data_IF_020495296987
#
_entry.id   IF_020495296987
#
_cell.length_a   1.000
_cell.length_b   1.000
_cell.length_c   1.000
_cell.angle_alpha   90.00
_cell.angle_beta   90.00
_cell.angle_gamma   90.00
#
_symmetry.space_group_name_H-M   'P 1'
#
loop_
_entity.id
_entity.type
_entity.pdbx_description
1 polymer ?
#
# COMPACT_ATOMS: atom_id res chain seq x y z
N UNK A 1 14.99 -83.19 -64.00
CA UNK A 1 15.19 -81.98 -63.89
C UNK A 1 14.43 -80.82 -63.24
N UNK A 2 14.82 -80.66 -61.84
CA UNK A 2 15.22 -79.66 -61.06
C UNK A 2 14.99 -78.48 -61.19
N UNK A 3 13.64 -77.50 -60.67
CA UNK A 3 14.66 -76.67 -59.98
C UNK A 3 13.48 -75.99 -58.03
N UNK A 4 14.85 -75.89 -57.63
CA UNK A 4 14.40 -75.71 -55.88
C UNK A 4 13.68 -74.28 -55.98
N UNK A 5 12.65 -74.49 -54.87
CA UNK A 5 12.17 -72.91 -54.37
C UNK A 5 13.01 -72.61 -53.24
N UNK A 6 12.93 -71.55 -53.18
CA UNK A 6 13.88 -70.65 -51.92
C UNK A 6 13.66 -69.37 -51.80
N UNK A 7 12.26 -68.52 -51.13
CA UNK A 7 11.79 -67.33 -50.86
C UNK A 7 13.28 -66.55 -50.16
N UNK A 8 13.45 -65.24 -50.29
CA UNK A 8 13.06 -64.39 -49.01
C UNK A 8 13.44 -63.11 -49.31
N UNK A 9 12.51 -61.65 -49.00
CA UNK A 9 11.75 -60.65 -49.28
C UNK A 9 13.44 -59.44 -48.98
N UNK A 10 13.62 -58.54 -49.27
CA UNK A 10 13.40 -57.32 -48.62
C UNK A 10 13.07 -55.87 -49.65
N UNK A 11 12.74 -55.00 -48.74
CA UNK A 11 11.40 -54.19 -49.00
C UNK A 11 11.68 -52.46 -49.72
N UNK A 12 11.14 -52.02 -50.19
CA UNK A 12 10.84 -50.94 -50.72
C UNK A 12 11.83 -49.61 -50.64
N UNK A 13 12.37 -48.99 -51.42
CA UNK A 13 12.80 -47.91 -51.54
C UNK A 13 11.26 -46.80 -51.46
N UNK A 14 11.38 -45.47 -50.41
CA UNK A 14 10.99 -44.40 -50.37
C UNK A 14 11.87 -43.07 -51.00
N UNK A 15 11.39 -42.40 -52.04
CA UNK A 15 12.09 -41.38 -52.74
C UNK A 15 11.94 -40.32 -52.04
N UNK A 16 12.90 -39.78 -51.40
CA UNK A 16 12.38 -38.17 -51.11
C UNK A 16 12.29 -37.14 -52.50
N UNK A 17 10.93 -36.47 -52.31
CA UNK A 17 11.14 -35.67 -52.71
C UNK A 17 11.03 -33.96 -51.89
N UNK A 18 12.28 -33.12 -52.40
CA UNK A 18 12.16 -31.95 -51.58
C UNK A 18 11.30 -30.98 -52.01
N UNK A 19 10.73 -30.24 -51.17
CA UNK A 19 9.84 -29.17 -51.07
C UNK A 19 10.64 -28.14 -50.57
N UNK A 20 11.27 -27.18 -50.96
CA UNK A 20 12.12 -26.05 -50.10
C UNK A 20 10.87 -25.64 -48.99
N UNK A 21 10.69 -25.53 -48.21
CA UNK A 21 10.12 -25.03 -46.93
C UNK A 21 10.60 -23.36 -47.02
N UNK A 22 9.95 -22.70 -47.15
CA UNK A 22 10.77 -21.40 -47.22
C UNK A 22 10.23 -20.94 -45.30
N UNK A 23 11.06 -21.12 -44.55
CA UNK A 23 11.23 -21.09 -43.29
C UNK A 23 10.37 -19.47 -43.01
N UNK A 24 9.34 -19.55 -42.56
CA UNK A 24 8.50 -18.13 -41.48
C UNK A 24 9.67 -18.17 -41.14
N UNK A 25 10.30 -17.03 -40.71
CA UNK A 25 10.81 -16.68 -39.65
C UNK A 25 10.18 -16.44 -38.32
N UNK A 26 10.11 -17.39 -37.86
CA UNK A 26 9.82 -17.19 -35.78
C UNK A 26 9.81 -15.88 -35.92
N UNK A 27 8.98 -15.38 -35.29
CA UNK A 27 8.92 -13.60 -34.81
C UNK A 27 8.94 -14.13 -33.49
N UNK A 28 10.35 -14.57 -32.98
CA UNK A 28 10.32 -13.75 -31.44
C UNK A 28 9.01 -13.09 -31.02
N UNK A 29 7.90 -13.77 -30.02
CA UNK A 29 7.59 -13.10 -29.39
C UNK A 29 8.61 -11.90 -28.00
N UNK A 30 9.02 -11.00 -28.80
CA UNK A 30 9.60 -9.95 -27.87
C UNK A 30 8.75 -9.48 -26.82
N UNK A 31 9.77 -10.06 -25.79
CA UNK A 31 8.69 -9.96 -24.42
C UNK A 31 8.24 -8.42 -24.48
N UNK A 32 6.84 -8.33 -23.99
CA UNK A 32 6.19 -6.94 -23.98
C UNK A 32 7.37 -5.77 -23.15
N UNK A 33 8.48 -5.22 -23.73
CA UNK A 33 8.63 -4.34 -22.95
C UNK A 33 8.15 -2.76 -22.79
N UNK A 34 8.04 -2.31 -21.40
CA UNK A 34 7.38 -1.34 -21.45
C UNK A 34 8.72 -0.10 -21.39
N UNK A 35 9.72 -0.44 -21.68
CA UNK A 35 11.32 0.66 -21.84
C UNK A 35 10.84 1.62 -22.72
N UNK A 36 10.45 1.55 -24.06
CA UNK A 36 10.29 1.99 -25.49
C UNK A 36 8.88 2.48 -25.24
N UNK A 37 7.85 2.51 -24.47
CA UNK A 37 6.12 2.67 -24.47
C UNK A 37 6.46 4.15 -24.43
N UNK A 38 5.16 4.33 -25.53
CA UNK A 38 5.20 5.79 -25.73
C UNK A 38 4.19 6.52 -24.46
N UNK A 39 4.69 7.71 -23.64
CA UNK A 39 4.10 8.35 -22.49
C UNK A 39 3.18 9.72 -22.77
N UNK A 40 2.43 9.33 -23.27
CA UNK A 40 1.77 10.81 -23.78
C UNK A 40 1.19 10.78 -22.18
N UNK A 41 1.02 12.37 -22.07
CA UNK A 41 0.24 13.07 -20.36
C UNK A 41 -1.62 13.70 -20.61
N UNK A 42 -1.83 12.88 -20.03
CA UNK A 42 -2.98 12.98 -20.21
C UNK A 42 -3.50 13.38 -18.62
N UNK A 43 -5.27 13.74 -18.45
CA UNK A 43 -5.79 14.54 -17.42
C UNK A 43 -5.07 15.74 -16.69
N UNK A 44 -5.78 16.01 -16.00
CA UNK A 44 -5.52 17.28 -15.05
C UNK A 44 -4.04 17.18 -13.93
N UNK A 45 -3.78 15.92 -13.74
CA UNK A 45 -3.01 15.59 -12.11
C UNK A 45 -1.57 15.83 -12.40
N UNK A 46 -0.68 16.50 -12.09
CA UNK A 46 0.85 17.05 -12.00
C UNK A 46 1.78 15.78 -12.60
N UNK A 47 2.77 15.75 -13.18
CA UNK A 47 3.43 14.38 -13.30
C UNK A 47 4.62 14.97 -13.03
N UNK A 48 6.02 13.96 -12.32
CA UNK A 48 6.57 14.36 -11.45
C UNK A 48 6.68 15.84 -10.40
N UNK A 49 5.88 15.49 -9.90
CA UNK A 49 5.37 16.68 -8.43
C UNK A 49 5.06 15.98 -7.60
N UNK A 50 5.72 16.39 -5.93
CA UNK A 50 5.75 15.50 -5.02
C UNK A 50 3.76 16.04 -4.66
N UNK A 51 2.84 15.27 -4.72
CA UNK A 51 1.86 15.11 -4.25
C UNK A 51 1.49 14.67 -2.53
N UNK A 52 1.04 15.41 -1.92
CA UNK A 52 1.09 15.02 -0.46
C UNK A 52 -0.73 15.17 0.17
N UNK A 53 -1.21 15.46 -1.06
CA UNK A 53 -3.27 15.63 -0.18
C UNK A 53 -3.87 15.71 -1.21
N UNK A 54 -5.29 15.35 -0.60
CA UNK A 54 -6.18 15.63 -1.84
C UNK A 54 -6.63 17.02 -2.71
N UNK A 55 -6.58 17.47 -3.77
CA UNK A 55 -7.25 18.20 -4.20
C UNK A 55 -9.02 18.76 -3.50
N UNK A 56 -9.33 17.64 -3.45
CA UNK A 56 -11.23 17.81 -2.61
C UNK A 56 -11.03 17.17 -0.92
N UNK A 57 -11.84 18.46 -0.38
CA UNK A 57 -11.46 18.30 0.69
C UNK A 57 -12.28 17.75 1.35
N UNK A 58 -12.44 16.84 2.69
CA UNK A 58 -13.67 15.98 3.07
C UNK A 58 -12.89 14.42 3.08
N UNK A 59 -12.29 14.30 2.32
CA UNK A 59 -11.87 13.18 1.72
C UNK A 59 -10.13 12.33 2.33
N UNK A 60 -10.71 11.11 2.94
CA UNK A 60 -9.93 10.14 2.77
C UNK A 60 -8.94 8.78 2.08
N UNK A 61 -8.43 9.36 1.29
CA UNK A 61 -7.61 8.29 0.91
C UNK A 61 -6.49 7.44 1.38
N UNK A 62 -7.34 6.05 1.65
CA UNK A 62 -6.38 5.17 2.35
C UNK A 62 -5.62 4.19 1.75
N UNK A 63 -3.86 4.07 1.90
CA UNK A 63 -3.33 3.89 0.79
C UNK A 63 -2.28 2.89 1.54
N UNK A 64 -2.08 1.64 0.81
CA UNK A 64 -1.58 0.47 1.23
C UNK A 64 0.11 0.09 0.08
N UNK A 65 0.82 0.28 1.10
CA UNK A 65 2.39 0.12 -0.02
C UNK A 65 2.75 -1.68 0.81
N UNK A 66 4.38 -1.71 -0.20
CA UNK A 66 4.67 -3.16 -0.28
C UNK A 66 3.90 -4.22 -0.47
N UNK A 67 2.42 -4.66 -0.36
CA UNK A 67 1.78 -5.43 -1.31
C UNK A 67 1.81 -6.03 -2.46
N UNK A 68 1.22 -6.66 -2.77
CA UNK A 68 0.32 -7.77 -2.13
C UNK A 68 1.14 -8.78 -1.27
N UNK A 69 0.36 -9.26 -0.15
CA UNK A 69 0.99 -9.89 0.79
C UNK A 69 0.34 -10.95 1.27
N UNK A 70 0.43 -12.04 2.40
CA UNK A 70 -0.38 -12.63 3.06
C UNK A 70 -2.01 -12.13 3.78
N UNK A 71 -1.48 -11.19 4.36
CA UNK A 71 -2.69 -10.20 5.18
C UNK A 71 -3.22 -9.42 4.35
N UNK A 72 -3.11 -9.18 2.86
CA UNK A 72 -4.20 -8.31 1.87
C UNK A 72 -5.29 -8.62 1.76
N UNK A 73 -5.51 -9.71 1.37
CA UNK A 73 -7.02 -9.78 1.32
C UNK A 73 -8.15 -9.68 2.67
N UNK A 74 -7.55 -10.26 3.51
CA UNK A 74 -8.23 -9.15 4.84
C UNK A 74 -8.20 -7.56 5.01
N UNK A 75 -7.77 -7.07 4.25
CA UNK A 75 -7.60 -5.45 4.33
C UNK A 75 -8.74 -5.52 3.26
N UNK A 76 -9.33 -6.56 2.05
CA UNK A 76 -10.17 -5.93 1.36
C UNK A 76 -11.59 -6.37 1.58
N UNK A 77 -11.57 -7.58 2.09
CA UNK A 77 -12.70 -7.85 3.06
C UNK A 77 -12.92 -7.02 4.17
N UNK A 78 -12.21 -6.25 4.75
CA UNK A 78 -12.63 -5.00 6.09
C UNK A 78 -13.18 -3.75 4.99
N UNK A 79 -12.26 -3.54 4.04
CA UNK A 79 -13.43 -2.29 3.04
C UNK A 79 -14.47 -3.03 2.69
N UNK A 80 -14.35 -4.11 2.14
CA UNK A 80 -15.93 -4.78 1.83
C UNK A 80 -16.89 -4.32 2.47
N UNK A 81 -16.93 -4.98 4.05
CA UNK A 81 -17.92 -4.84 4.68
C UNK A 81 -17.97 -3.55 5.25
N UNK A 82 -17.22 -2.72 5.23
CA UNK A 82 -17.58 -1.51 5.14
C UNK A 82 -18.51 -0.33 4.48
N UNK A 83 -19.16 -1.09 3.55
CA UNK A 83 -19.80 -0.15 2.50
C UNK A 83 -18.74 -0.50 1.20
N UNK A 84 -17.81 -0.78 0.55
CA UNK A 84 -17.24 -1.20 -0.53
C UNK A 84 -16.66 -0.23 -0.32
N UNK A 85 -15.71 0.56 0.12
CA UNK A 85 -14.67 1.48 0.11
C UNK A 85 -13.60 1.36 -0.35
N UNK A 86 -13.13 2.13 -1.27
CA UNK A 86 -11.87 1.95 -2.05
C UNK A 86 -11.00 2.70 -1.24
N UNK A 87 -10.22 2.23 -1.84
CA UNK A 87 -8.27 2.53 -1.59
C UNK A 87 -7.08 2.23 -2.83
N UNK A 88 -6.24 3.00 -2.06
CA UNK A 88 -5.15 2.61 -3.32
C UNK A 88 -3.96 1.51 -2.94
N UNK A 89 -3.74 0.83 -3.74
CA UNK A 89 -2.19 0.06 -3.09
C UNK A 89 -1.07 0.61 -3.98
N UNK A 90 -0.25 0.64 -3.35
CA UNK A 90 1.21 0.90 -4.20
C UNK A 90 1.80 -0.54 -3.96
N UNK A 91 2.33 -1.52 -5.09
CA UNK A 91 2.62 -2.37 -5.15
C UNK A 91 3.50 -2.61 -5.71
N UNK A 92 4.70 -3.35 -4.80
CA UNK A 92 6.16 -3.60 -5.22
C UNK A 92 5.91 -4.93 -6.63
N UNK A 93 6.80 -4.67 -7.57
CA UNK A 93 7.08 -5.83 -7.62
C UNK A 93 7.67 -7.50 -7.32
N UNK A 94 8.62 -7.36 -6.54
CA UNK A 94 9.32 -8.46 -5.59
C UNK A 94 9.54 -7.52 -4.60
N UNK A 95 9.06 -8.28 -3.44
CA UNK A 95 10.24 -7.89 -2.52
C UNK A 95 9.58 -8.96 -0.84
N UNK A 96 10.66 -10.37 -1.19
CA UNK A 96 10.90 -11.09 -0.58
C UNK A 96 9.31 -12.39 -1.19
N UNK A 97 8.70 -12.41 -0.78
CA UNK A 97 7.46 -13.66 -1.17
C UNK A 97 6.44 -12.40 -1.47
N UNK A 98 6.23 -11.36 -1.14
CA UNK A 98 5.35 -10.42 -1.55
C UNK A 98 5.87 -9.49 -2.88
N UNK A 99 4.43 -9.17 -3.70
CA UNK A 99 4.33 -8.11 -4.79
C UNK A 99 3.69 -9.05 -6.11
N UNK A 100 3.79 -8.21 -6.97
CA UNK A 100 2.93 -8.68 -8.06
C UNK A 100 3.62 -10.04 -9.17
N UNK A 101 4.70 -9.82 -9.06
CA UNK A 101 5.38 -11.32 -9.78
C UNK A 101 4.83 -12.60 -9.20
N UNK A 102 4.45 -12.49 -7.68
CA UNK A 102 4.17 -14.15 -7.33
C UNK A 102 2.75 -14.15 -7.80
N UNK A 103 2.58 -15.32 -8.56
CA UNK A 103 1.76 -15.68 -9.17
C UNK A 103 0.48 -16.15 -8.32
N UNK A 104 0.95 -16.29 -6.67
CA UNK A 104 -0.41 -17.18 -5.72
C UNK A 104 -1.46 -15.22 -5.58
N UNK A 105 -0.63 -14.64 -5.91
CA UNK A 105 -1.65 -13.20 -5.56
C UNK A 105 -2.30 -12.93 -6.89
N UNK A 106 -2.05 -13.49 -8.09
CA UNK A 106 -2.91 -13.15 -9.28
C UNK A 106 -4.56 -12.81 -9.23
N UNK A 107 -5.39 -13.77 -8.35
CA UNK A 107 -6.28 -13.62 -7.95
C UNK A 107 -6.88 -12.33 -7.21
N UNK A 108 -6.30 -12.28 -6.17
CA UNK A 108 -6.52 -11.03 -5.23
C UNK A 108 -5.84 -9.96 -6.34
N UNK A 109 -5.33 -9.74 -6.83
CA UNK A 109 -4.97 -8.21 -7.61
C UNK A 109 -6.21 -8.12 -8.52
N UNK A 110 -6.64 -9.35 -9.20
CA UNK A 110 -7.83 -9.04 -9.80
C UNK A 110 -8.90 -8.96 -9.27
N UNK A 111 -8.71 -9.38 -8.20
CA UNK A 111 -10.02 -8.95 -7.01
C UNK A 111 -9.95 -7.51 -6.73
N UNK A 112 -8.57 -6.87 -6.46
CA UNK A 112 -8.88 -5.64 -6.26
C UNK A 112 -9.46 -4.76 -7.14
N UNK A 113 -8.68 -4.75 -8.47
CA UNK A 113 -9.28 -4.16 -9.90
C UNK A 113 -10.60 -4.56 -10.10
N UNK A 114 -11.19 -5.46 -9.92
CA UNK A 114 -12.36 -5.54 -10.23
C UNK A 114 -13.43 -5.22 -9.41
N UNK A 115 -13.15 -4.63 -8.15
CA UNK A 115 -13.52 -4.01 -6.82
C UNK A 115 -13.65 -3.10 -6.52
N UNK A 116 -12.65 -1.87 -7.79
CA UNK A 116 -12.14 -1.00 -8.42
C UNK A 116 -11.15 -0.21 -7.16
N UNK A 117 -10.73 -0.55 -6.54
CA UNK A 117 -9.51 -0.44 -5.59
C UNK A 117 -8.53 0.76 -7.06
N UNK A 118 -8.16 1.50 -6.17
CA UNK A 118 -5.94 1.63 -7.59
C UNK A 118 -5.25 1.00 -6.99
N UNK A 119 -4.44 0.41 -8.15
CA UNK A 119 -3.07 -0.33 -7.94
C UNK A 119 -1.99 0.97 -8.53
N UNK A 120 -1.37 1.07 -8.33
CA UNK A 120 0.11 2.19 -8.33
C UNK A 120 1.54 1.52 -7.47
N UNK A 121 1.92 1.97 -8.74
CA UNK A 121 3.21 1.21 -8.94
C UNK A 121 4.33 1.62 -7.48
N UNK A 122 4.64 0.97 -6.94
CA UNK A 122 5.55 0.88 -5.37
C UNK A 122 7.30 0.36 -6.09
N UNK A 123 7.67 0.36 -7.32
CA UNK A 123 8.89 0.07 -8.10
C UNK A 123 8.79 -1.44 -8.22
N UNK A 124 9.93 -1.93 -8.41
CA UNK A 124 10.09 -3.71 -8.79
C UNK A 124 10.52 -4.26 -7.45
N UNK A 125 11.43 -3.39 -6.66
CA UNK A 125 12.60 -4.24 -5.57
C UNK A 125 12.56 -3.60 -4.54
N UNK A 126 11.96 -2.16 -4.46
CA UNK A 126 11.75 -1.38 -2.88
C UNK A 126 12.84 -0.56 -2.69
N UNK A 127 13.91 -0.57 -4.01
CA UNK A 127 15.18 0.44 -3.66
C UNK A 127 14.77 1.65 -3.75
N UNK A 128 15.30 2.52 -2.76
CA UNK A 128 15.59 3.95 -2.16
C UNK A 128 15.97 5.13 -3.56
N UNK A 129 15.15 5.55 -4.45
CA UNK A 129 15.65 5.92 -5.42
C UNK A 129 16.47 6.93 -5.37
N UNK A 130 17.26 8.04 -4.32
CA UNK A 130 18.13 8.54 -4.04
C UNK A 130 19.69 7.66 -4.31
N UNK A 131 19.63 6.37 -4.10
CA UNK A 131 20.68 5.82 -3.68
C UNK A 131 20.94 5.39 -5.21
N UNK A 132 20.35 4.92 -6.36
CA UNK A 132 20.47 4.53 -7.35
C UNK A 132 20.67 5.21 -8.73
N UNK A 133 20.94 4.62 -9.99
CA UNK A 133 21.79 5.24 -10.72
C UNK A 133 20.03 6.01 -11.90
N UNK A 134 19.85 6.34 -12.39
CA UNK A 134 18.76 6.97 -13.30
C UNK A 134 18.41 5.76 -14.03
N UNK A 135 19.25 5.05 -14.69
CA UNK A 135 19.30 3.96 -15.33
C UNK A 135 18.83 2.47 -14.22
N UNK A 136 19.10 2.78 -13.45
CA UNK A 136 18.61 1.94 -12.16
C UNK A 136 17.00 2.10 -11.57
N UNK A 137 16.62 3.56 -11.57
CA UNK A 137 15.14 3.90 -11.24
C UNK A 137 14.63 3.51 -12.83
N UNK A 138 14.34 3.66 -13.84
CA UNK A 138 13.94 3.14 -14.80
C UNK A 138 13.98 1.99 -14.73
N UNK A 139 14.74 1.00 -14.62
CA UNK A 139 14.79 -0.24 -14.51
C UNK A 139 14.06 -0.95 -13.93
N UNK A 140 13.67 -0.29 -13.06
CA UNK A 140 12.60 -0.63 -11.54
C UNK A 140 11.23 -0.07 -12.10
N UNK A 141 11.17 0.70 -12.21
CA UNK A 141 9.90 1.12 -13.69
C UNK A 141 9.31 0.22 -14.02
N UNK A 142 10.20 0.23 -15.13
CA UNK A 142 9.64 -0.58 -16.25
C UNK A 142 9.75 -2.00 -15.65
N UNK A 143 10.43 -3.00 -14.54
CA UNK A 143 10.25 -4.07 -14.68
C UNK A 143 8.81 -4.28 -14.02
N UNK A 144 8.32 -3.01 -12.80
CA UNK A 144 7.20 -3.15 -12.42
C UNK A 144 6.15 -3.04 -13.45
N UNK A 145 6.43 -2.31 -14.21
CA UNK A 145 5.12 -1.65 -15.85
C UNK A 145 4.43 -3.26 -16.14
N UNK A 146 5.90 -4.04 -16.61
CA UNK A 146 6.11 -5.11 -17.49
C UNK A 146 5.32 -6.18 -16.46
N UNK A 147 5.40 -6.31 -15.53
CA UNK A 147 4.16 -7.65 -14.22
C UNK A 147 2.75 -7.33 -14.47
N UNK A 148 2.75 -5.55 -14.06
CA UNK A 148 1.45 -5.52 -14.29
C UNK A 148 0.94 -5.21 -15.73
N UNK A 149 1.42 -5.47 -16.87
CA UNK A 149 1.04 -5.64 -17.95
C UNK A 149 0.51 -6.91 -18.13
N UNK A 150 1.52 -7.96 -17.87
CA UNK A 150 1.22 -9.04 -17.58
C UNK A 150 0.11 -9.62 -17.00
N UNK A 151 0.09 -9.61 -15.96
CA UNK A 151 -0.94 -9.71 -14.88
C UNK A 151 -2.05 -9.16 -15.13
N UNK A 152 -2.25 -7.73 -15.55
CA UNK A 152 -3.55 -7.11 -15.17
C UNK A 152 -3.80 -6.71 -16.37
N UNK A 153 -2.96 -6.81 -17.60
CA UNK A 153 -3.45 -5.79 -18.57
C UNK A 153 -3.50 -4.40 -18.62
N UNK A 154 -2.81 -3.62 -17.40
CA UNK A 154 -3.12 -2.52 -17.53
C UNK A 154 -0.91 -1.63 -17.21
N UNK A 155 -0.46 -0.81 -17.19
CA UNK A 155 0.60 0.25 -17.17
C UNK A 155 0.22 1.54 -15.50
N UNK A 156 0.24 0.96 -14.59
CA UNK A 156 -0.01 2.47 -13.45
C UNK A 156 0.36 3.39 -13.86
N UNK A 157 -0.10 4.82 -13.93
CA UNK A 157 0.31 5.86 -14.17
C UNK A 157 0.86 6.58 -12.70
N UNK A 158 0.30 6.02 -11.33
CA UNK A 158 0.54 6.65 -10.13
C UNK A 158 2.22 5.30 -9.29
N UNK A 159 2.71 6.32 -8.89
CA UNK A 159 3.65 6.26 -8.07
C UNK A 159 3.91 6.58 -6.71
N UNK A 160 4.53 5.63 -5.94
CA UNK A 160 5.37 6.05 -4.37
C UNK A 160 6.60 6.05 -4.29
N UNK A 161 7.60 7.22 -4.56
CA UNK A 161 8.79 6.29 -4.45
C UNK A 161 8.81 5.27 -2.69
N UNK A 162 9.61 4.49 -2.90
CA UNK A 162 10.19 4.15 -1.49
C UNK A 162 11.04 4.70 -0.73
N UNK A 163 10.49 4.71 0.78
CA UNK A 163 10.64 5.67 1.86
C UNK A 163 10.36 6.72 1.79
N UNK A 164 9.54 7.05 0.77
CA UNK A 164 9.18 8.70 -0.09
C UNK A 164 10.72 9.83 -0.09
N UNK A 165 11.66 8.75 -0.10
CA UNK A 165 12.53 9.55 -0.67
C UNK A 165 13.14 10.00 -2.19
N UNK A 166 12.84 11.00 -2.00
CA UNK A 166 13.22 11.34 -3.85
C UNK A 166 13.35 12.69 -4.14
N UNK A 167 14.39 12.89 -4.48
CA UNK A 167 15.30 14.61 -4.81
C UNK A 167 14.99 14.45 -6.12
N UNK A 168 15.49 15.91 -6.65
CA UNK A 168 15.04 16.35 -8.12
C UNK A 168 15.48 15.35 -9.30
N UNK A 169 16.65 14.79 -9.08
CA UNK A 169 16.93 13.52 -9.86
C UNK A 169 16.01 12.37 -10.06
N UNK A 170 15.81 12.10 -8.84
CA UNK A 170 14.51 10.95 -8.92
C UNK A 170 13.07 11.77 -9.43
N UNK A 171 12.75 13.33 -9.28
CA UNK A 171 11.78 13.37 -9.83
C UNK A 171 11.85 14.13 -10.96
N UNK A 172 12.71 14.41 -11.57
CA UNK A 172 13.04 14.39 -12.86
C UNK A 172 12.87 12.69 -13.89
N UNK A 173 13.26 12.00 -13.24
CA UNK A 173 13.07 10.65 -13.66
C UNK A 173 12.10 10.44 -13.46
N UNK A 174 10.85 10.32 -12.46
CA UNK A 174 9.62 9.95 -12.82
C UNK A 174 8.83 11.14 -13.36
N UNK A 175 8.48 12.52 -13.73
CA UNK A 175 7.99 12.92 -14.92
C UNK A 175 8.76 12.99 -16.53
N UNK A 176 9.71 12.02 -16.65
CA UNK A 176 9.90 11.57 -18.11
C UNK A 176 9.39 10.53 -18.33
N UNK A 177 9.24 9.67 -17.50
CA UNK A 177 8.29 8.44 -17.32
C UNK A 177 6.47 8.72 -17.37
N UNK A 178 6.37 10.47 -16.88
CA UNK A 178 5.32 10.67 -16.82
C UNK A 178 4.67 9.61 -15.65
N UNK A 179 4.84 9.83 -14.47
CA UNK A 179 4.42 9.61 -13.33
C UNK A 179 3.88 10.31 -12.40
N UNK A 180 2.77 10.13 -12.09
CA UNK A 180 2.47 11.10 -10.49
C UNK A 180 2.76 10.10 -9.83
N UNK A 181 3.37 11.62 -8.69
CA UNK A 181 4.67 11.19 -7.60
C UNK A 181 3.34 11.08 -6.53
N UNK A 182 3.10 10.33 -5.88
CA UNK A 182 2.04 10.47 -4.35
C UNK A 182 3.08 9.98 -3.23
N UNK A 183 3.03 11.01 -1.95
CA UNK A 183 3.28 10.64 -0.67
C UNK A 183 2.12 11.11 -0.06
N UNK A 184 2.15 11.22 0.90
CA UNK A 184 1.38 11.31 2.22
C UNK A 184 1.64 12.30 2.97
N UNK A 185 0.41 13.16 3.71
CA UNK A 185 0.13 13.89 4.69
C UNK A 185 -0.25 13.63 6.04
N UNK A 186 -0.43 12.04 6.21
CA UNK A 186 -0.51 11.21 7.05
C UNK A 186 0.26 9.77 7.16
N UNK A 187 0.69 10.16 7.57
CA UNK A 187 1.96 8.99 8.20
C UNK A 187 1.46 8.10 9.60
N UNK A 188 0.51 6.70 9.38
CA UNK A 188 0.38 6.19 10.45
C UNK A 188 1.21 5.33 11.33
N UNK A 189 2.87 5.53 10.73
CA UNK A 189 3.76 4.40 11.58
C UNK A 189 3.51 3.30 11.96
N UNK A 190 2.50 2.57 11.21
CA UNK A 190 2.06 1.12 11.57
C UNK A 190 2.80 0.14 11.84
N UNK A 191 4.60 0.30 10.25
CA UNK A 191 5.46 -0.65 10.89
C UNK A 191 6.45 0.05 11.92
N UNK A 192 6.35 0.93 12.67
CA UNK A 192 7.12 1.54 13.98
C UNK A 192 6.96 0.83 15.25
N UNK A 193 7.54 -0.40 15.82
CA UNK A 193 7.38 -0.05 17.28
C UNK A 193 5.99 -1.67 16.67
N UNK A 194 6.06 -2.74 16.04
CA UNK A 194 4.56 -3.30 15.58
C UNK A 194 3.17 -2.47 15.39
N UNK A 195 3.57 -1.49 15.49
CA UNK A 195 2.37 0.09 15.28
C UNK A 195 1.95 0.14 16.63
N UNK A 196 2.38 0.40 17.60
CA UNK A 196 2.18 0.40 19.23
C UNK A 196 1.53 2.25 19.31
N UNK A 197 1.80 2.78 18.07
CA UNK A 197 1.26 4.21 18.27
C UNK A 197 0.53 4.36 17.13
N UNK A 198 -0.11 3.58 16.25
CA UNK A 198 -0.47 3.93 15.03
C UNK A 198 -1.58 4.29 15.44
N UNK A 199 -2.41 3.92 16.08
CA UNK A 199 -3.92 4.55 16.58
C UNK A 199 -3.89 5.72 16.89
N UNK A 200 -3.16 5.91 17.82
CA UNK A 200 -2.93 7.28 18.67
C UNK A 200 -2.54 8.29 17.42
N UNK A 201 -1.69 8.20 16.55
CA UNK A 201 -1.55 9.37 15.20
C UNK A 201 -2.21 9.39 14.40
N UNK A 202 -2.87 8.18 13.88
CA UNK A 202 -4.21 8.42 12.80
C UNK A 202 -5.63 9.00 13.45
N UNK A 203 -5.70 9.01 14.64
CA UNK A 203 -6.62 9.38 15.47
C UNK A 203 -6.42 11.00 16.10
N UNK A 204 -5.39 11.31 16.27
CA UNK A 204 -4.63 12.95 16.30
C UNK A 204 -5.14 13.73 15.72
N UNK A 205 -3.91 13.03 14.00
CA UNK A 205 -4.32 13.54 12.95
C UNK A 205 -6.09 13.84 12.60
N UNK A 206 -6.83 12.80 12.36
CA UNK A 206 -8.07 13.04 11.95
C UNK A 206 -9.18 14.02 12.67
N UNK A 207 -9.00 13.52 14.32
CA UNK A 207 -9.52 14.56 15.28
C UNK A 207 -9.79 15.86 15.09
N UNK A 208 -8.16 16.37 14.74
CA UNK A 208 -7.65 17.58 15.07
C UNK A 208 -8.23 18.61 13.76
N UNK A 209 -8.28 17.82 12.47
CA UNK A 209 -9.06 18.51 11.35
C UNK A 209 -10.45 18.83 10.86
N UNK A 210 -10.68 19.43 10.29
CA UNK A 210 -12.24 19.81 9.83
C UNK A 210 -12.05 18.89 8.30
N UNK A 211 -13.42 18.77 8.04
CA UNK A 211 -13.77 17.68 6.78
C UNK A 211 -13.60 18.84 5.44
N UNK A 212 -14.30 19.81 6.70
CA UNK A 212 -14.95 21.23 5.32
C UNK A 212 -13.58 22.01 4.27
N UNK A 213 -12.69 21.66 5.10
CA UNK A 213 -10.87 22.51 4.70
C UNK A 213 -10.38 21.43 5.18
N UNK A 214 -10.13 20.39 5.42
CA UNK A 214 -8.87 18.89 5.49
C UNK A 214 -9.03 18.15 4.49
N UNK A 215 -7.87 17.23 3.94
CA UNK A 215 -8.25 16.43 3.45
C UNK A 215 -6.82 15.08 3.97
N UNK A 216 -6.85 14.04 3.81
CA UNK A 216 -5.70 13.16 3.47
C UNK A 216 -5.79 12.16 2.91
N UNK A 217 -4.15 11.95 2.16
CA UNK A 217 -4.05 10.85 1.76
C UNK A 217 -2.88 9.65 3.18
N UNK A 218 -3.51 8.74 3.50
CA UNK A 218 -3.13 7.82 4.49
C UNK A 218 -2.28 6.93 4.05
N UNK A 219 -0.58 7.03 4.74
CA UNK A 219 -0.02 5.84 4.56
C UNK A 219 0.04 4.55 5.59
N UNK A 220 0.02 3.41 5.25
CA UNK A 220 -0.13 1.84 5.68
C UNK A 220 0.34 0.73 4.90
N UNK A 221 0.98 0.15 5.55
CA UNK A 221 1.72 -1.19 4.81
C UNK A 221 0.70 -2.37 5.49
N UNK A 222 0.17 -3.29 4.24
CA UNK A 222 -1.04 -4.16 4.20
C UNK A 222 -0.12 -5.74 4.26
N UNK A 223 1.28 -5.43 4.35
CA UNK A 223 1.84 -6.42 4.63
C UNK A 223 2.02 -6.87 6.47
N UNK A 224 1.57 -6.14 7.27
CA UNK A 224 1.91 -5.71 8.55
C UNK A 224 0.91 -6.23 8.98
N UNK A 225 1.36 -7.25 10.17
CA UNK A 225 0.48 -7.82 10.88
C UNK A 225 -0.78 -7.38 11.56
N UNK A 226 -0.42 -6.56 12.54
CA UNK A 226 -1.01 -5.27 13.05
C UNK A 226 -1.94 -4.25 12.32
N UNK A 227 -1.43 -3.84 11.10
CA UNK A 227 -2.42 -2.97 10.03
C UNK A 227 -3.33 -3.56 9.96
N UNK A 228 -3.52 -5.26 9.55
CA UNK A 228 -4.89 -5.78 8.86
C UNK A 228 -5.23 -6.28 10.19
N UNK A 229 -4.78 -6.64 11.66
CA UNK A 229 -5.56 -7.25 12.72
C UNK A 229 -6.07 -5.76 13.58
N UNK A 230 -7.13 -5.45 12.86
CA UNK A 230 -7.78 -4.10 13.10
C UNK A 230 -7.48 -2.68 13.19
N UNK A 231 -6.48 -2.57 12.75
CA UNK A 231 -5.96 -1.50 12.55
C UNK A 231 -6.70 -0.17 11.27
N UNK A 232 -7.00 -1.34 10.41
CA UNK A 232 -7.70 -0.64 9.06
C UNK A 232 -9.24 -0.59 9.35
N UNK A 233 -9.78 -1.33 10.55
CA UNK A 233 -11.57 -1.24 10.66
C UNK A 233 -11.24 0.30 11.56
N UNK A 234 -10.14 0.59 12.78
CA UNK A 234 -9.72 1.51 13.08
C UNK A 234 -9.97 2.58 12.43
N UNK A 235 -9.05 2.91 11.46
CA UNK A 235 -9.28 4.01 10.50
C UNK A 235 -10.41 4.26 9.93
N UNK A 236 -10.93 3.43 9.34
CA UNK A 236 -12.51 3.48 9.00
C UNK A 236 -13.73 4.16 9.78
N UNK A 237 -13.66 3.39 11.09
CA UNK A 237 -14.24 3.93 12.19
C UNK A 237 -14.08 5.37 12.58
N UNK A 238 -13.09 5.71 12.79
CA UNK A 238 -12.22 7.64 13.27
C UNK A 238 -12.61 8.19 12.22
N UNK A 239 -12.23 8.22 10.98
CA UNK A 239 -12.35 8.99 9.99
C UNK A 239 -14.52 9.01 9.65
N UNK A 240 -14.82 7.85 9.08
CA UNK A 240 -16.72 8.18 9.74
C UNK A 240 -17.29 9.06 10.33
N UNK A 241 -16.62 8.60 12.06
CA UNK A 241 -16.92 9.42 13.07
C UNK A 241 -17.10 11.02 12.74
N UNK A 242 -16.13 11.68 12.49
CA UNK A 242 -15.14 12.82 12.14
C UNK A 242 -15.99 13.05 10.96
N UNK A 243 -16.59 12.52 9.64
CA UNK A 243 -17.39 13.36 8.98
C UNK A 243 -16.46 13.11 7.32
N UNK A 244 -15.51 12.40 7.87
CA UNK A 244 -14.88 12.17 6.34
C UNK A 244 -15.31 10.94 5.45
N UNK A 245 -15.43 10.72 4.35
CA UNK A 245 -15.20 10.41 3.09
C UNK A 245 -14.36 9.53 2.43
N UNK A 246 -14.09 8.45 2.17
CA UNK A 246 -12.93 7.57 1.38
C UNK A 246 -12.95 7.13 0.23
N UNK A 247 -11.81 7.57 -0.68
CA UNK A 247 -11.40 7.42 -2.09
C UNK A 247 -10.26 6.83 -2.26
N UNK A 248 -10.39 6.51 -3.54
CA UNK A 248 -8.75 6.40 -3.96
C UNK A 248 -7.88 7.80 -4.29
N UNK A 249 -6.66 7.50 -4.18
CA UNK A 249 -6.07 8.49 -4.78
C UNK A 249 -6.28 9.20 -5.88
N UNK A 250 -6.78 8.27 -6.86
CA UNK A 250 -6.81 9.14 -8.02
C UNK A 250 -7.94 10.14 -8.10
N UNK A 251 -9.28 9.47 -7.31
CA UNK A 251 -10.70 10.31 -7.34
C UNK A 251 -10.38 11.77 -6.10
N UNK A 252 -9.59 11.57 -5.00
CA UNK A 252 -8.96 12.34 -4.12
C UNK A 252 -7.77 13.09 -4.95
N UNK A 253 -7.72 13.77 -5.79
CA UNK A 253 -7.07 14.41 -6.81
C UNK A 253 -8.02 14.73 -8.32
N UNK A 254 -9.23 14.30 -8.48
CA UNK A 254 -10.41 14.64 -9.29
C UNK A 254 -9.96 13.57 -10.54
N UNK A 255 -9.16 12.84 -10.62
CA UNK A 255 -8.78 12.14 -11.92
C UNK A 255 -9.24 10.90 -11.82
N UNK A 256 -10.32 10.72 -12.58
CA UNK A 256 -11.45 9.91 -13.55
C UNK A 256 -10.50 8.81 -13.28
N UNK A 257 -10.90 7.55 -13.51
CA UNK A 257 -10.39 6.01 -12.95
C UNK A 257 -9.56 5.48 -14.73
N UNK A 258 -10.29 6.45 -15.92
CA UNK A 258 -9.68 5.93 -17.09
C UNK A 258 -8.26 6.50 -17.31
N UNK A 259 -7.98 7.64 -16.35
CA UNK A 259 -6.28 8.07 -16.87
C UNK A 259 -5.47 7.47 -15.55
N UNK A 260 -6.05 6.37 -14.61
CA UNK A 260 -5.17 5.89 -13.61
C UNK A 260 -3.92 4.84 -14.48
N UNK A 261 -4.25 4.18 -15.31
CA UNK A 261 -3.82 2.92 -16.06
C UNK A 261 -3.31 3.88 -17.37
N UNK A 262 -2.04 3.12 -17.89
CA UNK A 262 -1.91 3.02 -19.78
C UNK A 262 -2.31 2.13 -20.32
N UNK A 263 -2.79 1.59 -21.35
CA UNK A 263 -3.01 0.32 -22.43
C UNK A 263 -1.67 0.38 -22.69
N UNK A 264 -0.82 -1.28 -22.05
CA UNK A 264 0.49 -1.69 -22.50
C UNK A 264 1.36 -1.82 -23.80
N UNK A 265 0.33 -1.59 -24.38
CA UNK A 265 0.96 -1.51 -26.01
C UNK A 265 0.74 0.05 -26.49
N UNK A 266 -0.49 0.45 -26.42
CA UNK A 266 -0.38 2.11 -26.69
C UNK A 266 -0.02 3.59 -26.09
N UNK A 267 0.33 3.10 -24.89
CA UNK A 267 0.48 3.99 -23.95
C UNK A 267 -0.70 5.05 -23.24
N UNK A 268 -1.42 5.03 -24.12
CA UNK A 268 -2.79 5.78 -24.20
C UNK A 268 -3.38 5.56 -22.75
N UNK A 269 -4.23 6.35 -22.48
CA UNK A 269 -5.14 6.04 -21.14
C UNK A 269 -5.81 5.18 -21.78
N UNK A 270 -6.11 3.87 -20.69
CA UNK A 270 -6.90 2.64 -21.03
C UNK A 270 -8.40 3.06 -21.05
N UNK A 271 -9.22 3.43 -21.70
CA UNK A 271 -10.05 3.73 -22.19
C UNK A 271 -11.16 2.50 -21.61
N UNK A 272 -12.03 3.29 -20.48
CA UNK A 272 -12.86 2.04 -19.98
C UNK A 272 -13.84 1.84 -21.09
N UNK A 273 -13.59 0.59 -21.80
CA UNK A 273 -14.46 -0.19 -22.31
C UNK A 273 -15.26 -0.88 -21.17
N UNK A 274 -16.41 0.11 -20.90
CA UNK A 274 -17.83 0.58 -19.84
C UNK A 274 -17.15 -1.18 -18.59
N UNK A 275 -17.42 -0.45 -17.68
CA UNK A 275 -17.58 -0.90 -16.44
C UNK A 275 -18.45 -1.88 -16.64
N UNK A 276 -18.06 -2.98 -16.21
CA UNK A 276 -19.00 -4.38 -16.29
C UNK A 276 -20.42 -3.89 -15.16
N UNK A 277 -21.53 -3.43 -15.67
CA UNK A 277 -22.76 -3.48 -14.59
C UNK A 277 -22.85 -4.61 -14.55
N UNK A 278 -22.81 -4.59 -13.63
CA UNK A 278 -23.54 -5.95 -12.49
C UNK A 278 -24.63 -6.44 -13.32
N UNK A 279 -24.20 -7.77 -13.81
CA UNK A 279 -25.78 -8.47 -14.55
C UNK A 279 -26.86 -8.74 -13.72
N UNK A 280 -27.29 -8.28 -12.96
CA UNK A 280 -28.39 -8.99 -12.95
C UNK A 280 -29.51 -9.33 -13.52
N UNK A 281 -29.39 -11.06 -13.77
CA UNK A 281 -29.61 -11.72 -13.81
C UNK A 281 -31.43 -11.92 -12.82
N UNK A 282 -31.82 -10.90 -13.19
CA UNK A 282 -33.70 -11.09 -12.53
C UNK A 282 -34.12 -11.90 -13.48
N UNK A 283 -34.45 -12.87 -13.24
CA UNK A 283 -35.30 -14.25 -13.80
C UNK A 283 -36.58 -13.18 -13.07
N UNK A 284 -37.70 -12.81 -13.93
CA UNK A 284 -38.89 -12.20 -13.77
C UNK A 284 -39.84 -13.03 -13.88
N UNK A 285 -40.37 -14.28 -13.24
CA UNK A 285 -41.54 -15.02 -13.72
C UNK A 285 -42.75 -14.26 -13.30
N UNK A 286 -43.17 -13.70 -14.39
CA UNK A 286 -44.49 -12.82 -13.69
C UNK A 286 -45.62 -14.04 -13.29
N UNK A 287 -46.32 -13.93 -12.31
CA UNK A 287 -47.71 -14.39 -11.92
C UNK A 287 -48.98 -14.58 -12.70
N UNK A 288 -49.10 -15.28 -13.63
CA UNK A 288 -50.77 -15.18 -14.57
C UNK A 288 -51.85 -15.81 -13.41
N UNK A 289 -52.24 -14.97 -13.03
CA UNK A 289 -54.02 -15.08 -12.05
C UNK A 289 -54.65 -15.82 -12.83
N UNK A 290 -55.23 -16.84 -11.69
CA UNK A 290 -56.55 -17.80 -12.80
C UNK A 290 -57.25 -17.92 -11.33
N UNK A 291 -58.59 -17.11 -10.79
CA UNK A 291 -59.58 -17.52 -9.78
C UNK A 291 -59.99 -18.76 -10.16
N UNK A 292 -60.06 -19.61 -9.35
CA UNK A 292 -61.34 -20.36 -8.71
C UNK A 292 -61.60 -20.94 -7.57
N UNK A 293 -63.23 -20.81 -7.23
CA UNK A 293 -63.53 -20.26 -5.55
C UNK A 293 -63.64 -21.77 -5.20
N UNK A 294 -63.67 -22.47 -3.89
CA UNK A 294 -64.43 -23.25 -2.85
C UNK A 294 -63.90 -23.30 -1.48
N UNK A 295 -64.71 -23.08 -1.13
CA UNK A 295 -65.05 -23.59 0.47
C UNK A 295 -65.62 -25.00 0.47
N UNK A 296 -65.03 -25.88 1.60
CA UNK A 296 -65.84 -25.82 2.76
C UNK A 296 -64.87 -25.79 4.59
N UNK A 297 -65.44 -25.04 5.25
CA UNK A 297 -65.88 -25.52 6.59
C UNK A 297 -64.99 -26.27 7.76
N UNK A 298 -64.44 -26.82 8.70
CA UNK A 298 -64.27 -27.14 9.91
C UNK A 298 -63.55 -28.24 9.82
N UNK A 299 -63.27 -29.43 10.84
CA UNK A 299 -63.21 -28.86 11.79
C UNK A 299 -61.75 -29.38 12.96
N UNK A 300 -61.95 -29.16 14.61
CA UNK A 300 -60.93 -29.40 15.36
C UNK A 300 -60.82 -30.72 15.36
N UNK A 301 -59.12 -31.29 15.92
CA UNK A 301 -58.67 -32.23 17.35
C UNK A 301 -57.87 -32.75 18.00
N UNK A 302 -57.95 -32.12 18.64
CA UNK A 302 -57.22 -32.27 19.79
C UNK A 302 -55.75 -33.50 20.10
N UNK A 303 -54.38 -33.41 20.75
CA UNK A 303 -54.37 -34.42 21.54
C UNK A 303 -52.61 -33.79 22.40
N UNK A 304 -52.41 -33.63 23.18
CA UNK A 304 -51.68 -33.30 24.04
C UNK A 304 -50.52 -34.83 23.94
N UNK A 305 -49.23 -33.52 24.27
CA UNK A 305 -48.31 -34.84 25.44
C UNK A 305 -47.24 -33.49 26.07
N UNK A 306 -47.97 -33.61 27.60
CA UNK A 306 -46.57 -33.42 28.63
C UNK A 306 -45.78 -34.23 28.34
N UNK A 307 -44.06 -33.68 29.11
CA UNK A 307 -43.47 -34.24 30.81
C UNK A 307 -42.62 -33.25 30.78
N UNK A 308 -43.07 -32.59 32.77
CA UNK A 308 -42.03 -32.83 33.15
C UNK A 308 -40.69 -31.57 33.39
N UNK A 309 -40.22 -31.00 34.32
CA UNK A 309 -39.20 -29.97 34.89
C UNK A 309 -39.09 -30.82 36.09
N UNK A 310 -37.46 -30.73 36.59
CA UNK A 310 -37.22 -30.77 38.05
C UNK A 310 -35.92 -30.44 37.97
N UNK A 311 -35.88 -29.30 38.89
CA UNK A 311 -34.79 -28.81 39.95
C UNK A 311 -33.51 -29.15 40.12
N UNK A 312 -31.95 -28.57 40.57
CA UNK A 312 -31.28 -28.66 41.57
C UNK A 312 -30.35 -27.71 41.18
N UNK A 313 -29.95 -26.32 42.26
CA UNK A 313 -28.78 -25.87 42.50
C UNK A 313 -27.86 -27.03 43.79
N UNK A 314 -26.66 -27.32 44.43
CA UNK A 314 -26.22 -26.19 44.74
C UNK A 314 -24.85 -26.12 44.33
N UNK A 315 -23.35 -24.78 44.41
CA UNK A 315 -23.01 -24.61 45.80
C UNK A 315 -21.25 -24.70 45.82
N UNK A 316 -20.22 -23.63 45.40
CA UNK A 316 -19.40 -23.19 46.24
C UNK A 316 -18.05 -23.95 47.25
N UNK A 317 -16.96 -23.28 47.07
CA UNK A 317 -15.83 -23.34 48.06
C UNK A 317 -14.68 -24.33 47.54
N UNK A 318 -13.76 -23.91 47.97
CA UNK A 318 -12.89 -22.79 48.32
C UNK A 318 -11.26 -23.24 48.47
N UNK A 319 -10.66 -21.97 48.74
CA UNK A 319 -8.76 -22.13 49.54
C UNK A 319 -7.83 -22.88 48.33
N UNK A 320 -6.19 -22.70 48.99
CA UNK A 320 -5.90 -21.00 49.12
C UNK A 320 -4.15 -21.92 49.38
N UNK A 321 -3.56 -20.78 48.94
CA UNK A 321 -2.00 -19.90 48.87
C UNK A 321 -1.14 -21.52 49.28
N UNK A 322 0.29 -20.56 48.82
CA UNK A 322 1.48 -20.19 49.68
C UNK A 322 3.04 -20.55 48.55
N UNK A 323 3.50 -19.22 48.27
CA UNK A 323 4.69 -19.04 48.97
C UNK A 323 5.59 -19.52 48.69
N UNK A 324 7.13 -18.86 48.64
CA UNK A 324 8.33 -18.79 48.85
C UNK A 324 9.92 -18.98 47.81
N UNK A 325 10.66 -17.76 48.01
CA UNK A 325 11.70 -17.91 48.02
C UNK A 325 12.46 -17.54 46.04
N UNK A 326 12.98 -16.63 46.11
CA UNK A 326 14.57 -15.69 46.42
C UNK A 326 15.81 -17.12 46.29
N UNK A 327 16.83 -16.60 45.31
CA UNK A 327 17.84 -16.27 45.91
C UNK A 327 18.94 -15.22 44.50
N UNK A 328 19.49 -14.55 45.13
CA UNK A 328 20.04 -13.83 43.73
C UNK A 328 21.81 -14.50 43.54
N UNK A 329 22.63 -13.91 42.76
CA UNK A 329 23.93 -13.79 43.19
C UNK A 329 24.34 -13.09 41.92
N UNK A 330 25.24 -12.13 42.05
CA UNK A 330 25.90 -10.77 41.29
C UNK A 330 27.33 -11.19 40.49
N UNK A 331 27.92 -10.22 39.81
CA UNK A 331 29.05 -10.12 38.96
C UNK A 331 29.38 -10.41 37.89
N UNK A 332 30.33 -9.80 37.55
CA UNK A 332 30.90 -8.59 37.38
C UNK A 332 31.01 -7.87 35.84
N UNK A 333 31.41 -6.29 35.81
CA UNK A 333 31.78 -5.48 34.73
C UNK A 333 33.65 -6.22 34.17
N UNK A 334 33.89 -5.23 33.39
CA UNK A 334 34.73 -4.52 33.64
C UNK A 334 34.97 -3.52 32.32
N UNK A 335 35.34 -2.02 33.15
CA UNK A 335 35.69 -0.71 32.20
C UNK A 335 36.40 -0.60 31.31
N UNK A 336 36.33 0.39 30.31
CA UNK A 336 37.10 1.76 30.38
C UNK A 336 37.46 1.99 28.90
N UNK A 337 37.47 3.53 28.72
CA UNK A 337 38.09 4.22 27.56
C UNK A 337 36.98 4.36 26.59
N UNK A 338 37.40 5.73 25.42
CA UNK A 338 37.56 6.89 26.23
C UNK A 338 38.03 7.21 24.42
N UNK A 339 37.40 8.20 23.81
CA UNK A 339 38.15 8.92 22.93
C UNK A 339 36.90 9.84 22.29
N UNK A 340 37.11 11.51 22.33
CA UNK A 340 36.43 12.23 21.39
C UNK A 340 36.77 12.59 20.14
N UNK A 341 35.77 12.83 19.29
CA UNK A 341 36.35 13.37 18.13
C UNK A 341 36.41 15.02 17.88
N UNK A 342 37.27 15.93 16.88
CA UNK A 342 37.88 16.83 17.42
C UNK A 342 36.83 17.99 16.38
N UNK A 343 36.77 19.17 17.29
CA UNK A 343 36.21 19.93 16.58
C UNK A 343 36.59 20.88 15.52
N UNK A 344 36.43 20.77 14.66
CA UNK A 344 36.72 21.83 13.29
C UNK A 344 36.10 23.45 13.30
N UNK A 345 36.62 24.72 13.87
CA UNK A 345 36.41 25.88 13.79
C UNK A 345 36.93 26.29 12.50
N UNK A 346 36.13 26.72 12.02
CA UNK A 346 36.25 27.98 10.84
C UNK A 346 36.39 29.47 11.23
N UNK A 347 37.59 30.11 10.47
CA UNK A 347 37.38 31.30 11.11
C UNK A 347 36.93 32.14 9.76
N UNK A 348 36.27 33.20 10.25
CA UNK A 348 35.88 34.54 9.40
C UNK A 348 35.96 35.73 10.03
N UNK A 349 36.56 37.19 9.88
CA UNK A 349 37.05 37.71 10.09
C UNK A 349 36.26 39.01 9.66
N UNK A 350 36.47 40.06 11.01
CA UNK A 350 35.85 41.19 10.78
C UNK A 350 34.30 41.67 10.62
N UNK A 351 33.71 42.74 11.70
CA UNK A 351 33.54 43.92 11.66
C UNK A 351 32.59 44.30 11.48
N UNK A 352 31.86 45.48 11.90
CA UNK A 352 31.98 46.16 13.03
C UNK A 352 30.80 46.64 14.00
N UNK A 353 31.11 47.57 15.19
CA UNK A 353 30.50 47.70 16.08
C UNK A 353 29.71 49.01 16.01
N UNK A 354 28.86 49.43 16.12
CA UNK A 354 28.70 50.97 16.86
C UNK A 354 27.89 50.89 17.74
N UNK A 355 27.80 50.74 19.03
CA UNK A 355 27.04 50.97 19.91
C UNK A 355 26.03 52.32 20.36
N UNK A 356 25.41 52.82 21.36
CA UNK A 356 25.68 53.97 22.17
C UNK A 356 24.40 53.40 22.93
N UNK A 357 24.22 54.03 24.49
CA UNK A 357 23.92 53.05 25.42
C UNK A 357 22.79 53.66 26.28
N UNK A 358 22.24 53.07 27.42
CA UNK A 358 21.41 53.71 28.54
C UNK A 358 21.45 52.49 29.70
N UNK A 359 22.02 52.65 30.48
CA UNK A 359 21.76 52.27 32.11
C UNK A 359 21.45 53.24 32.82
N UNK A 360 21.45 52.90 34.22
CA UNK A 360 20.15 51.53 35.27
C UNK A 360 19.73 52.10 36.22
N UNK A 361 18.34 51.55 36.44
CA UNK A 361 17.84 51.34 38.11
C UNK A 361 16.99 50.31 38.52
N UNK A 362 16.69 49.33 38.83
CA UNK A 362 17.25 48.62 40.00
C UNK A 362 16.27 47.77 40.67
N UNK A 363 16.86 46.78 41.07
CA UNK A 363 16.32 45.59 42.40
C UNK A 363 15.54 45.27 42.45
N UNK A 364 15.52 43.84 42.53
CA UNK A 364 14.99 42.41 43.08
C UNK A 364 13.43 42.17 43.33
N UNK A 365 13.61 40.90 42.51
CA UNK A 365 12.92 39.89 43.05
C UNK A 365 13.16 38.38 42.14
N UNK A 366 13.77 37.52 42.44
CA UNK A 366 13.88 36.16 41.69
C UNK A 366 13.13 35.29 41.77
N UNK A 367 12.15 34.65 40.61
CA UNK A 367 11.80 33.54 40.67
C UNK A 367 11.82 32.52 39.53
N UNK A 368 12.33 31.74 39.30
CA UNK A 368 12.88 30.84 38.49
C UNK A 368 11.96 30.66 37.36
N UNK A 369 12.51 30.92 36.04
CA UNK A 369 11.72 30.27 34.86
C UNK A 369 12.97 30.30 33.93
N UNK A 370 13.13 29.21 33.51
CA UNK A 370 13.85 29.11 32.60
C UNK A 370 13.52 28.75 31.26
N UNK A 371 12.75 29.41 30.40
CA UNK A 371 12.41 29.29 29.10
C UNK A 371 13.99 29.19 28.18
N UNK A 372 13.42 28.27 27.40
CA UNK A 372 14.56 28.18 26.19
C UNK A 372 14.03 28.34 24.88
N UNK A 373 14.20 29.63 24.64
CA UNK A 373 14.10 30.40 23.50
C UNK A 373 14.46 28.94 22.13
N UNK A 374 13.49 28.70 21.16
CA UNK A 374 13.88 28.01 20.42
C UNK A 374 13.32 29.25 19.30
N UNK A 375 14.57 29.17 18.26
CA UNK A 375 15.00 30.06 16.94
C UNK A 375 14.44 29.48 16.06
N UNK A 376 13.28 29.37 15.39
CA UNK A 376 12.56 28.35 14.03
C UNK A 376 13.23 29.28 13.00
N UNK A 377 14.20 28.57 12.39
CA UNK A 377 14.58 29.05 11.58
C UNK A 377 13.54 28.45 10.07
N UNK A 378 12.69 29.03 9.16
CA UNK A 378 11.96 28.51 8.41
C UNK A 378 12.90 28.99 6.92
N UNK A 379 12.89 28.08 5.99
CA UNK A 379 13.31 28.08 4.53
C UNK A 379 11.87 28.45 3.56
N UNK A 380 12.41 28.77 2.41
CA UNK A 380 11.59 29.62 1.31
C UNK A 380 10.78 28.76 0.97
N UNK A 381 9.97 27.76 1.83
CA UNK A 381 8.81 26.65 1.42
C UNK A 381 8.55 26.70 2.74
N UNK A 382 8.66 27.40 3.56
CA UNK A 382 7.75 27.34 4.61
C UNK A 382 8.20 26.40 5.79
N UNK A 383 8.86 25.31 5.54
CA UNK A 383 9.08 24.35 6.32
C UNK A 383 10.00 24.46 7.93
N UNK A 384 9.78 23.95 8.75
CA UNK A 384 10.85 23.82 10.09
C UNK A 384 11.60 22.81 10.09
N UNK A 385 13.17 23.39 10.11
CA UNK A 385 13.73 22.24 9.78
C UNK A 385 13.98 21.93 11.48
N UNK A 386 14.40 20.46 12.11
CA UNK A 386 14.47 19.92 13.09
C UNK A 386 15.84 18.99 12.46
N UNK A 387 17.17 19.49 12.54
CA UNK A 387 18.50 18.59 12.54
C UNK A 387 17.90 17.70 13.94
N UNK A 388 17.91 16.47 13.51
CA UNK A 388 18.14 15.51 14.35
C UNK A 388 19.61 14.70 14.08
N UNK A 389 20.88 14.66 14.55
CA UNK A 389 21.81 13.96 14.05
C UNK A 389 21.94 12.77 14.64
N UNK A 390 21.92 11.69 13.55
CA UNK A 390 21.75 9.90 13.64
C UNK A 390 21.92 9.21 12.80
N UNK A 391 22.72 9.63 11.63
CA UNK A 391 22.24 8.63 10.52
C UNK A 391 23.38 7.22 11.27
N UNK A 392 22.68 6.09 11.65
CA UNK A 392 23.41 4.70 11.04
C UNK A 392 22.47 3.98 12.16
N UNK A 393 21.58 3.30 11.73
CA UNK A 393 20.54 2.57 12.36
C UNK A 393 18.99 1.81 11.56
N UNK A 394 18.48 2.63 10.71
CA UNK A 394 17.86 1.96 9.38
C UNK A 394 17.68 1.38 8.68
N UNK A 395 19.05 0.87 8.52
CA UNK A 395 19.71 -0.20 7.41
C UNK A 395 19.38 -1.58 7.95
N UNK A 396 19.18 -1.80 9.50
CA UNK A 396 20.29 -3.40 9.87
C UNK A 396 18.46 -3.96 10.30
N UNK A 397 17.83 -3.83 10.24
CA UNK A 397 16.07 -3.67 10.75
C UNK A 397 15.30 -4.47 9.58
N UNK A 398 16.05 -4.34 8.18
CA UNK A 398 15.34 -4.93 7.22
C UNK A 398 15.79 -6.57 6.80
N UNK A 399 16.77 -6.84 7.79
CA UNK A 399 17.04 -8.15 7.07
C UNK A 399 16.57 -9.27 8.39
N UNK A 400 16.30 -9.14 9.27
CA UNK A 400 15.65 -10.07 10.32
C UNK A 400 14.69 -10.15 10.56
N UNK A 401 13.06 -9.98 9.64
CA UNK A 401 11.95 -10.46 10.17
C UNK A 401 11.66 -10.50 8.59
N UNK A 402 12.23 -11.18 7.98
CA UNK A 402 11.44 -11.44 6.83
C UNK A 402 11.99 -13.23 6.88
#
# INVERSE_FOLDING_TARGET
>A
MLVRVHSLSILAAIVASGELATAVPLESSSALTTRDLDRPRFGNVPYGVDITHCTVDGKVALTFDDGPGEYTEKVLDTLEKNGNIKATFFLVGTNGNNGVANPAYTPLLKRMLGAGHQLASHSWSHKDFNTISRDQQVDELVKNEEIFAKTLGIVPTYFRPPYTHCDDKCISTLNDLSYHVTDYNLDTKDWVDGGANSKQTYSSAINSANPSSSSFIALAHDIQSFTVNGFVQYMIDVAKEKGFEFTTVGECLGDPASNWYRDPKSGEPLDGKEEPKPTTTSKSVAPTTTSTSATPTAESKTTASTIESETAKPSVTGKTASQTEETETETDGPTSTGASPPTATRTVDGGANIGIPVTPTGTTAASRSTSTNTVVEVNAAGRAVFSAGGALAGALAWAMMI
#
